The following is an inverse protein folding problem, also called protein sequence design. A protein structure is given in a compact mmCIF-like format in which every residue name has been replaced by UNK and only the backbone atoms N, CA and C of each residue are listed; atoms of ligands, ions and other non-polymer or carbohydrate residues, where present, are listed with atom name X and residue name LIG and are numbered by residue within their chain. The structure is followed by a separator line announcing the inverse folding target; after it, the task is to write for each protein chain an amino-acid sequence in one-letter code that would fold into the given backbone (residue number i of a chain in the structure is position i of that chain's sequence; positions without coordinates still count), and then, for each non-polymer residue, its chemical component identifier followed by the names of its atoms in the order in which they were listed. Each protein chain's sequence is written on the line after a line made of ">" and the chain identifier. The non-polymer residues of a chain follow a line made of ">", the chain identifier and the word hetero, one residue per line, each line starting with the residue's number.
data_IF_632218451903
#
_entry.id   IF_632218451903
#
_cell.length_a   1.000
_cell.length_b   1.000
_cell.length_c   1.000
_cell.angle_alpha   90.00
_cell.angle_beta   90.00
_cell.angle_gamma   90.00
#
_symmetry.space_group_name_H-M   'P 1'
#
loop_
_entity.id
_entity.type
_entity.pdbx_description
1 polymer ?
#
# COMPACT_ATOMS: atom_id res chain seq x y z
N UNK A 1 -2.64 -15.41 11.40
CA UNK A 1 -2.80 -15.89 9.83
C UNK A 1 -2.23 -16.86 8.97
N UNK A 2 -2.40 -17.09 8.05
CA UNK A 2 -2.28 -18.72 7.63
C UNK A 2 -2.06 -18.83 6.29
N UNK A 3 -0.96 -19.02 5.52
CA UNK A 3 -1.07 -19.27 4.32
C UNK A 3 -1.21 -20.47 4.08
N UNK A 4 -2.63 -20.95 2.88
CA UNK A 4 -2.88 -22.15 1.94
C UNK A 4 -2.06 -22.38 1.23
N UNK A 5 -1.59 -23.58 0.92
CA UNK A 5 -0.95 -23.92 0.27
C UNK A 5 -1.62 -25.08 -0.83
N UNK A 6 -0.92 -25.19 -1.90
CA UNK A 6 -2.24 -26.14 -2.56
C UNK A 6 -1.01 -27.89 -2.89
N UNK A 7 -1.85 -28.71 -2.89
CA UNK A 7 -1.29 -29.82 -3.94
C UNK A 7 -0.46 -29.90 -4.79
N UNK A 8 0.53 -30.34 -5.34
CA UNK A 8 1.42 -30.35 -6.10
C UNK A 8 1.00 -30.87 -7.54
N UNK A 9 -0.02 -30.87 -8.03
CA UNK A 9 -0.80 -31.46 -8.95
C UNK A 9 -0.42 -30.99 -10.48
N UNK A 10 0.17 -29.98 -10.49
CA UNK A 10 0.56 -28.97 -11.60
C UNK A 10 1.89 -28.38 -11.19
N UNK A 11 3.00 -27.90 -11.97
CA UNK A 11 3.75 -26.94 -12.09
C UNK A 11 3.58 -25.42 -11.39
N UNK A 12 2.47 -24.62 -12.00
CA UNK A 12 1.67 -23.88 -11.35
C UNK A 12 1.30 -23.94 -9.82
N UNK A 13 0.57 -25.35 -9.79
CA UNK A 13 0.52 -25.45 -8.16
C UNK A 13 1.77 -26.25 -7.18
N UNK A 14 2.37 -26.23 -7.73
CA UNK A 14 3.48 -26.79 -6.75
C UNK A 14 3.84 -25.40 -5.94
N UNK A 15 4.17 -24.61 -6.64
CA UNK A 15 4.38 -23.16 -5.35
C UNK A 15 3.26 -21.78 -5.13
N UNK A 16 2.04 -22.17 -5.99
CA UNK A 16 1.19 -21.51 -5.78
C UNK A 16 0.66 -21.63 -4.02
N UNK A 17 0.03 -20.44 -3.74
CA UNK A 17 -0.53 -20.37 -2.00
C UNK A 17 -1.27 -18.98 -1.95
N UNK A 18 -2.14 -19.03 -0.85
CA UNK A 18 -2.93 -17.74 -0.74
C UNK A 18 -3.25 -17.64 0.31
N UNK A 19 -3.63 -16.66 0.79
CA UNK A 19 -4.32 -15.79 2.00
C UNK A 19 -5.27 -17.03 2.92
N UNK A 20 -4.85 -17.36 4.18
CA UNK A 20 -6.11 -18.03 4.88
C UNK A 20 -7.27 -17.27 5.01
N UNK A 21 -7.18 -16.02 4.82
CA UNK A 21 -8.51 -14.74 5.07
C UNK A 21 -8.78 -15.15 6.87
N UNK A 22 -8.02 -15.58 7.92
CA UNK A 22 -8.13 -15.54 9.16
C UNK A 22 -8.90 -14.36 9.86
N UNK A 23 -9.87 -14.25 10.18
CA UNK A 23 -10.38 -12.89 10.92
C UNK A 23 -10.79 -12.08 9.99
N UNK A 24 -11.04 -12.46 8.86
CA UNK A 24 -11.73 -11.92 7.66
C UNK A 24 -13.29 -12.47 7.62
N UNK A 25 -14.61 -11.71 7.44
CA UNK A 25 -15.82 -12.44 6.97
C UNK A 25 -15.70 -12.45 5.83
N UNK A 26 -15.96 -13.73 5.52
CA UNK A 26 -16.19 -14.74 3.84
C UNK A 26 -17.53 -13.98 3.40
N UNK A 27 -17.83 -14.13 2.67
CA UNK A 27 -18.74 -14.06 1.38
C UNK A 27 -20.19 -12.81 2.20
N UNK A 28 -19.58 -11.63 2.62
CA UNK A 28 -20.71 -10.51 2.96
C UNK A 28 -19.97 -9.62 1.73
N UNK A 29 -21.48 -8.91 1.84
CA UNK A 29 -21.27 -7.56 0.55
C UNK A 29 -21.01 -6.73 1.62
N UNK A 30 -20.35 -5.54 0.44
CA UNK A 30 -19.40 -4.53 1.40
C UNK A 30 -21.19 -3.52 1.28
N UNK A 31 -20.65 -2.94 2.62
CA UNK A 31 -21.53 -1.56 2.62
C UNK A 31 -21.83 -0.86 1.26
N UNK A 32 -23.00 -0.43 0.76
CA UNK A 32 -23.58 -0.19 -0.47
C UNK A 32 -23.49 1.46 -0.71
N UNK A 33 -23.26 2.17 0.57
CA UNK A 33 -22.96 3.62 0.39
C UNK A 33 -21.58 4.02 0.57
N UNK A 34 -20.94 3.14 0.56
CA UNK A 34 -19.25 3.48 0.82
C UNK A 34 -18.64 2.77 -0.34
N UNK A 35 -19.59 2.36 -1.60
CA UNK A 35 -18.85 1.89 -2.86
C UNK A 35 -19.25 2.65 -4.27
N UNK A 36 -18.59 3.13 -4.58
CA UNK A 36 -17.70 4.40 -5.73
C UNK A 36 -17.66 2.98 -7.01
N UNK A 37 -18.08 3.63 -7.96
CA UNK A 37 -17.58 2.72 -9.78
C UNK A 37 -15.73 3.27 -9.66
N UNK A 38 -15.35 2.57 -9.81
CA UNK A 38 -13.54 1.95 -10.46
C UNK A 38 -13.35 2.70 -11.67
N UNK A 39 -13.31 3.27 -12.41
CA UNK A 39 -12.72 3.55 -14.04
C UNK A 39 -11.76 3.15 -14.10
N UNK A 40 -11.42 2.64 -14.67
CA UNK A 40 -10.07 1.75 -15.13
C UNK A 40 -9.30 2.26 -16.39
N UNK A 41 -8.24 3.08 -16.25
CA UNK A 41 -7.46 3.47 -17.77
C UNK A 41 -6.76 2.98 -17.88
N UNK A 42 -6.26 1.30 -18.07
CA UNK A 42 -4.95 0.61 -18.51
C UNK A 42 -4.00 1.31 -18.70
N UNK A 43 -3.46 2.14 -17.75
CA UNK A 43 -2.30 2.87 -18.51
C UNK A 43 -2.36 4.18 -19.41
N UNK A 44 -3.22 4.55 -19.52
CA UNK A 44 -3.69 5.44 -20.63
C UNK A 44 -3.89 7.22 -20.30
N UNK A 45 -3.14 7.92 -20.45
CA UNK A 45 -3.26 8.91 -20.05
C UNK A 45 -4.96 9.95 -20.43
N UNK A 46 -4.61 11.06 -20.21
CA UNK A 46 -5.95 12.44 -20.88
C UNK A 46 -5.90 11.84 -22.43
N UNK A 47 -5.06 11.94 -23.21
CA UNK A 47 -5.05 11.79 -24.42
C UNK A 47 -5.72 10.25 -25.37
N UNK A 48 -5.37 9.75 -23.98
CA UNK A 48 -5.99 7.59 -24.64
C UNK A 48 -4.18 7.14 -24.96
N UNK A 49 -3.10 7.85 -25.18
CA UNK A 49 -1.64 7.23 -25.36
C UNK A 49 -1.30 6.66 -23.80
N UNK A 50 -0.72 5.17 -24.51
CA UNK A 50 -0.68 4.55 -22.78
C UNK A 50 1.23 5.24 -22.68
N UNK A 51 1.15 5.18 -21.37
CA UNK A 51 2.00 6.51 -20.55
C UNK A 51 2.66 5.32 -19.72
N UNK A 52 1.88 4.16 -19.15
CA UNK A 52 2.11 3.18 -18.25
C UNK A 52 1.91 2.01 -18.85
N UNK A 53 2.94 0.75 -19.04
CA UNK A 53 2.82 -0.75 -19.88
C UNK A 53 2.60 -1.39 -18.40
N UNK A 54 1.88 -2.64 -19.34
CA UNK A 54 2.29 -3.74 -18.48
C UNK A 54 0.50 -3.70 -17.54
N UNK A 55 -0.39 -2.37 -17.72
CA UNK A 55 -1.54 -2.62 -16.99
C UNK A 55 -2.60 -2.87 -17.83
N UNK A 56 -4.13 -3.28 -17.73
CA UNK A 56 -5.39 -3.39 -18.29
C UNK A 56 -5.58 -4.78 -17.60
N UNK A 57 -7.52 -5.04 -18.45
CA UNK A 57 -7.91 -5.77 -18.05
C UNK A 57 -8.16 -6.26 -15.94
N UNK A 58 -8.26 -7.28 -16.06
CA UNK A 58 -8.52 -7.72 -14.76
C UNK A 58 -9.89 -8.03 -14.24
N UNK A 59 -10.75 -8.51 -13.02
CA UNK A 59 -11.61 -8.66 -12.86
C UNK A 59 -12.26 -7.32 -12.21
N UNK A 60 -13.56 -7.05 -12.89
CA UNK A 60 -14.71 -5.91 -12.36
C UNK A 60 -14.05 -5.64 -10.68
N UNK A 61 -14.21 -4.37 -10.54
CA UNK A 61 -13.94 -4.14 -9.08
C UNK A 61 -14.78 -2.83 -8.70
N UNK A 62 -15.66 -2.43 -7.64
CA UNK A 62 -15.79 -1.32 -7.28
C UNK A 62 -14.62 -0.57 -6.16
N UNK A 63 -14.36 0.80 -5.92
CA UNK A 63 -13.75 1.49 -5.04
C UNK A 63 -14.21 1.01 -3.74
N UNK A 64 -13.81 1.17 -2.42
CA UNK A 64 -14.25 1.26 -1.15
C UNK A 64 -13.82 2.43 -0.77
N UNK A 65 -14.88 3.09 0.02
CA UNK A 65 -14.49 4.38 0.20
C UNK A 65 -14.26 4.52 1.99
N UNK A 66 -12.45 4.60 1.93
CA UNK A 66 -12.02 4.90 3.58
C UNK A 66 -11.51 5.69 3.90
N UNK A 67 -11.86 5.81 5.20
CA UNK A 67 -11.96 7.16 5.98
C UNK A 67 -10.08 7.17 6.12
N UNK A 68 -9.55 8.28 5.45
CA UNK A 68 -7.89 8.19 5.68
C UNK A 68 -8.24 9.65 6.45
N UNK A 69 -8.83 10.31 6.56
CA UNK A 69 -8.95 11.42 7.35
C UNK A 69 -9.24 11.67 8.69
N UNK A 70 -9.98 10.59 9.12
CA UNK A 70 -10.56 10.27 10.57
C UNK A 70 -10.76 11.57 11.63
N UNK A 71 -12.11 12.10 10.70
CA UNK A 71 -11.87 13.75 11.00
C UNK A 71 -13.13 13.58 11.65
N UNK A 72 -14.03 12.32 12.57
CA UNK A 72 -14.87 12.54 13.55
C UNK A 72 -14.11 12.28 14.93
N UNK A 73 -13.92 13.80 15.13
CA UNK A 73 -12.76 13.11 16.92
C UNK A 73 -13.93 13.25 18.08
N UNK A 74 -13.31 12.83 18.91
CA UNK A 74 -13.71 12.23 20.28
C UNK A 74 -15.00 11.61 20.39
N UNK A 75 -15.85 10.93 18.90
CA UNK A 75 -16.67 9.83 19.06
C UNK A 75 -16.21 8.62 18.98
N UNK A 76 -16.85 7.61 19.56
CA UNK A 76 -16.43 6.18 19.67
C UNK A 76 -17.02 5.62 18.52
N UNK A 77 -16.34 4.86 17.52
CA UNK A 77 -16.82 3.78 16.76
C UNK A 77 -16.58 2.49 17.23
N UNK A 78 -17.91 1.30 16.75
CA UNK A 78 -17.49 0.25 17.37
C UNK A 78 -17.08 -1.04 15.86
N UNK A 79 -16.31 -1.61 15.89
CA UNK A 79 -16.09 -2.35 14.78
C UNK A 79 -16.94 -3.48 14.53
N UNK A 80 -17.81 -3.20 13.61
CA UNK A 80 -18.96 -4.53 13.19
C UNK A 80 -18.34 -5.49 12.66
N UNK A 81 -17.37 -5.45 11.57
CA UNK A 81 -16.34 -6.78 10.81
C UNK A 81 -15.34 -6.22 10.22
N UNK A 82 -14.25 -7.28 9.79
CA UNK A 82 -13.09 -7.28 9.26
C UNK A 82 -13.62 -7.39 7.64
N UNK A 83 -13.39 -6.89 6.64
CA UNK A 83 -13.46 -7.39 5.47
C UNK A 83 -12.27 -7.56 4.42
N UNK A 84 -12.11 -8.03 3.34
CA UNK A 84 -11.67 -8.35 2.02
C UNK A 84 -11.61 -6.99 1.15
N UNK A 85 -10.86 -6.34 0.88
CA UNK A 85 -10.62 -5.18 -0.24
C UNK A 85 -9.90 -5.42 -1.58
N UNK A 86 -10.42 -5.85 -2.55
CA UNK A 86 -9.85 -6.13 -3.70
C UNK A 86 -9.36 -5.19 -4.41
N UNK A 87 -8.92 -3.43 -3.56
CA UNK A 87 -8.31 -2.12 -4.30
C UNK A 87 -6.77 -2.41 -3.57
N UNK A 88 -7.08 -3.11 -2.42
CA UNK A 88 -5.46 -2.84 -1.93
C UNK A 88 -5.23 -4.09 -1.29
N UNK A 89 -4.14 -4.15 -0.48
CA UNK A 89 -3.28 -5.51 0.02
C UNK A 89 -3.90 -5.63 1.70
N UNK A 90 -3.96 -4.29 2.22
CA UNK A 90 -4.37 -4.61 4.01
C UNK A 90 -6.21 -4.68 3.90
N UNK A 91 -6.54 -5.91 4.52
CA UNK A 91 -7.76 -5.79 5.23
C UNK A 91 -8.46 -4.31 5.29
N UNK A 92 -10.00 -4.47 5.54
CA UNK A 92 -10.54 -3.29 5.69
C UNK A 92 -11.38 -3.46 6.93
N UNK A 93 -11.91 -2.80 7.95
CA UNK A 93 -13.07 -2.75 9.18
C UNK A 93 -13.90 -1.55 8.86
N UNK A 94 -14.72 -2.08 8.71
CA UNK A 94 -16.16 -1.06 8.80
C UNK A 94 -16.87 -1.08 10.67
N UNK A 95 -16.89 0.13 10.24
CA UNK A 95 -16.93 0.70 11.89
C UNK A 95 -18.03 1.72 11.69
N UNK A 96 -19.02 1.60 13.05
CA UNK A 96 -19.81 2.32 13.13
C UNK A 96 -20.31 3.20 13.93
N UNK A 97 -20.36 4.57 14.08
CA UNK A 97 -19.63 5.52 14.92
C UNK A 97 -21.49 5.83 15.59
N UNK A 98 -21.60 6.52 17.18
CA UNK A 98 -22.64 6.17 17.85
C UNK A 98 -23.77 7.21 17.29
N UNK A 99 -23.25 8.05 16.36
CA UNK A 99 -24.50 8.70 15.52
C UNK A 99 -25.17 7.66 14.77
N UNK A 100 -24.56 6.33 14.11
CA UNK A 100 -25.03 5.71 13.28
C UNK A 100 -24.01 5.15 11.95
N UNK A 101 -23.47 6.48 11.57
CA UNK A 101 -22.80 6.53 10.57
C UNK A 101 -21.70 5.38 10.36
N UNK A 102 -21.66 5.09 9.20
CA UNK A 102 -21.13 3.86 8.74
C UNK A 102 -19.13 4.51 7.83
N UNK A 103 -17.98 4.04 8.16
CA UNK A 103 -17.77 4.15 7.48
C UNK A 103 -16.33 2.86 7.59
N UNK A 104 -15.72 2.92 6.48
CA UNK A 104 -13.98 2.00 6.13
C UNK A 104 -12.97 2.65 6.59
N UNK A 105 -12.38 1.86 7.75
CA UNK A 105 -11.05 1.85 7.66
C UNK A 105 -10.27 0.81 7.56
N UNK A 106 -8.52 1.18 7.61
CA UNK A 106 -7.57 0.20 7.47
C UNK A 106 -7.23 -0.78 8.64
N UNK A 107 -7.56 -1.76 8.44
CA UNK A 107 -7.28 -3.04 10.06
C UNK A 107 -6.43 -3.00 10.12
N UNK A 108 -5.72 -2.91 11.69
CA UNK A 108 -4.30 -2.97 11.99
C UNK A 108 -4.60 -4.54 12.83
N UNK A 109 -3.29 -4.64 13.00
CA UNK A 109 -2.95 -6.32 13.44
C UNK A 109 -3.65 -6.07 15.11
N UNK A 110 -4.59 -7.31 15.33
CA UNK A 110 -5.03 -7.04 16.59
C UNK A 110 -6.76 -6.60 16.80
N UNK A 111 -7.01 -5.73 15.86
CA UNK A 111 -8.40 -5.28 16.07
C UNK A 111 -9.24 -6.74 15.58
N UNK A 112 -10.77 -6.66 16.48
CA UNK A 112 -11.28 -8.31 16.36
C UNK A 112 -12.67 -7.45 16.36
N UNK A 113 -13.75 -8.19 15.72
CA UNK A 113 -15.66 -7.88 15.71
C UNK A 113 -15.72 -6.88 17.20
N UNK A 114 -16.01 -5.89 17.23
CA UNK A 114 -16.70 -5.45 18.76
C UNK A 114 -15.84 -4.19 19.30
N UNK A 115 -14.77 -4.14 18.89
CA UNK A 115 -13.59 -3.33 19.28
C UNK A 115 -14.11 -2.02 19.48
N UNK A 116 -13.59 -1.03 19.89
CA UNK A 116 -14.19 0.47 20.18
C UNK A 116 -12.73 1.11 20.24
N UNK A 117 -12.46 2.14 19.15
CA UNK A 117 -12.35 2.76 18.10
C UNK A 117 -12.38 4.23 18.48
N UNK A 118 -11.38 4.94 18.33
CA UNK A 118 -11.71 6.69 18.52
C UNK A 118 -10.60 7.59 18.04
N UNK A 119 -10.71 8.63 17.62
CA UNK A 119 -9.58 9.93 16.80
C UNK A 119 -10.13 10.60 17.99
N UNK A 120 -9.04 11.23 18.65
CA UNK A 120 -9.03 11.88 19.67
C UNK A 120 -7.41 12.02 20.09
N UNK A 121 -7.36 13.80 20.63
CA UNK A 121 -6.08 14.15 21.07
C UNK A 121 -5.57 13.28 22.45
N UNK A 122 -6.69 12.96 23.35
CA UNK A 122 -6.85 12.35 24.42
C UNK A 122 -6.83 10.90 24.17
N UNK A 123 -7.18 9.99 23.29
CA UNK A 123 -7.45 8.86 23.02
C UNK A 123 -6.62 7.64 23.36
N UNK A 124 -6.47 6.58 24.07
CA UNK A 124 -5.41 5.71 24.41
C UNK A 124 -4.82 4.93 23.16
N UNK A 125 -3.46 4.82 23.78
CA UNK A 125 -3.00 4.52 23.04
C UNK A 125 -3.07 2.55 22.35
N UNK A 126 -4.32 2.46 21.66
CA UNK A 126 -4.59 1.32 21.33
C UNK A 126 -4.12 1.23 20.11
N UNK A 127 -4.06 -0.08 19.39
CA UNK A 127 -4.37 -0.32 18.14
C UNK A 127 -5.75 0.27 17.51
N UNK A 128 -5.68 1.19 16.33
CA UNK A 128 -6.82 1.20 15.38
C UNK A 128 -7.29 3.04 15.59
N UNK A 129 -6.53 3.61 17.18
CA UNK A 129 -7.02 5.05 17.55
C UNK A 129 -6.14 5.68 17.08
N UNK A 130 -7.03 6.73 16.82
CA UNK A 130 -6.13 7.78 15.57
C UNK A 130 -5.86 9.01 16.61
N UNK A 131 -4.14 9.56 16.54
CA UNK A 131 -3.98 11.16 17.03
C UNK A 131 -3.30 11.79 16.94
N UNK A 132 -2.67 13.04 17.36
CA UNK A 132 -2.03 13.75 16.53
C UNK A 132 -0.86 13.04 16.89
N UNK A 133 0.51 13.34 16.46
CA UNK A 133 1.96 12.93 16.52
C UNK A 133 2.25 13.53 17.68
N UNK A 134 1.98 14.56 18.40
CA UNK A 134 2.74 15.54 19.47
C UNK A 134 1.79 14.50 20.49
N UNK A 135 0.83 13.85 20.58
CA UNK A 135 0.39 13.20 21.61
C UNK A 135 0.58 11.63 21.95
N UNK A 136 1.32 11.09 21.10
CA UNK A 136 1.83 9.67 20.40
C UNK A 136 2.80 9.45 21.31
N UNK A 137 2.98 8.33 22.24
CA UNK A 137 4.87 8.41 22.75
C UNK A 137 5.77 7.83 21.94
N UNK A 138 6.73 8.07 21.91
CA UNK A 138 8.38 8.08 21.13
C UNK A 138 7.94 6.54 21.87
N UNK A 139 9.08 6.12 20.00
CA UNK A 139 9.48 4.47 20.42
C UNK A 139 7.56 3.41 19.87
N UNK A 140 6.32 4.55 19.68
CA UNK A 140 5.21 3.43 19.18
C UNK A 140 5.24 2.62 18.12
N UNK A 141 5.14 1.74 17.47
CA UNK A 141 4.55 1.94 16.38
C UNK A 141 2.92 2.37 15.62
N UNK A 142 3.67 3.12 14.64
CA UNK A 142 2.04 3.65 14.10
C UNK A 142 1.92 3.40 12.71
N UNK A 143 0.77 3.71 11.88
CA UNK A 143 0.34 3.78 10.67
C UNK A 143 -0.26 4.91 9.95
N UNK A 144 -0.74 4.51 8.78
CA UNK A 144 -1.77 5.88 8.52
C UNK A 144 -1.08 7.19 8.78
N UNK A 145 -0.29 7.80 8.26
CA UNK A 145 0.43 9.03 8.79
C UNK A 145 0.31 9.38 7.81
N UNK A 146 -0.26 10.90 8.53
CA UNK A 146 -0.56 12.07 7.41
C UNK A 146 0.61 13.22 7.16
N UNK A 147 0.35 13.55 6.12
CA UNK A 147 2.04 14.43 5.45
C UNK A 147 1.34 16.09 5.34
N UNK A 148 0.40 15.98 6.07
CA UNK A 148 -0.17 17.72 5.78
C UNK A 148 -1.30 17.62 6.95
N UNK A 149 -1.69 18.82 7.99
CA UNK A 149 -2.77 18.49 8.75
C UNK A 149 -3.90 17.83 8.22
N UNK A 150 -4.87 17.17 8.12
CA UNK A 150 -6.67 17.63 8.15
C UNK A 150 -6.36 16.79 6.37
N UNK A 151 -5.40 16.98 5.67
CA UNK A 151 -5.23 16.02 4.05
C UNK A 151 -5.92 14.54 4.40
N UNK A 152 -5.66 14.02 5.11
CA UNK A 152 -5.17 12.33 5.52
C UNK A 152 -4.49 11.52 5.02
N UNK A 153 -4.47 10.25 6.11
CA UNK A 153 -3.41 9.74 5.55
C UNK A 153 -2.40 9.62 4.47
N UNK A 154 -1.44 9.58 4.23
CA UNK A 154 -1.21 9.01 2.79
C UNK A 154 0.71 8.37 3.05
N UNK A 155 0.98 8.07 4.09
CA UNK A 155 2.06 7.12 4.55
C UNK A 155 2.15 5.85 5.27
N UNK A 156 2.54 4.59 4.85
CA UNK A 156 2.25 3.53 5.81
C UNK A 156 0.76 3.13 5.83
N UNK A 157 0.43 2.33 4.27
CA UNK A 157 -0.86 1.80 3.88
C UNK A 157 -1.12 0.79 3.69
N UNK A 158 0.01 0.04 3.11
CA UNK A 158 0.06 -1.45 2.80
C UNK A 158 -0.22 -2.18 3.87
N UNK A 159 -0.36 -3.73 3.43
CA UNK A 159 -0.76 -4.85 4.26
C UNK A 159 0.82 -4.98 4.93
N UNK A 160 0.87 -5.33 6.59
CA UNK A 160 1.80 -5.95 6.92
C UNK A 160 3.00 -4.33 7.33
N UNK A 161 2.44 -3.18 6.68
CA UNK A 161 3.85 -1.96 6.87
C UNK A 161 3.58 -1.48 8.45
N UNK A 162 4.36 -0.94 9.19
CA UNK A 162 4.58 -0.12 9.91
C UNK A 162 5.59 0.72 10.02
N UNK A 163 5.63 2.18 10.62
CA UNK A 163 6.35 3.07 10.93
C UNK A 163 7.14 3.35 12.36
N UNK A 164 7.49 3.41 12.90
CA UNK A 164 7.83 3.99 14.26
C UNK A 164 8.67 5.46 14.72
N UNK A 165 8.04 6.31 15.87
CA UNK A 165 7.84 7.35 15.90
C UNK A 165 9.04 7.62 16.95
N UNK A 166 10.25 8.24 16.48
CA UNK A 166 11.34 8.08 16.80
C UNK A 166 11.94 8.96 18.06
N UNK A 167 11.34 10.17 17.75
CA UNK A 167 11.86 11.62 18.21
C UNK A 167 10.85 12.52 17.73
N UNK A 168 10.71 13.81 18.77
CA UNK A 168 9.94 15.14 19.05
C UNK A 168 10.63 16.41 19.22
N UNK A 169 10.82 17.04 17.85
CA UNK A 169 11.91 18.14 18.40
C UNK A 169 11.32 19.55 17.46
N UNK A 170 11.68 20.57 17.92
CA UNK A 170 10.91 21.87 17.07
C UNK A 170 9.84 21.86 16.17
N UNK A 171 8.52 20.92 17.03
CA UNK A 171 7.50 21.10 16.52
C UNK A 171 7.07 20.31 15.00
N UNK A 172 7.93 19.09 15.05
CA UNK A 172 8.25 18.25 14.31
C UNK A 172 8.47 16.51 14.95
N UNK A 173 8.04 15.57 14.17
CA UNK A 173 8.01 14.85 14.38
C UNK A 173 9.26 14.02 13.66
N UNK A 174 9.98 12.83 14.47
CA UNK A 174 11.02 12.53 13.18
C UNK A 174 10.44 10.65 13.20
N UNK A 175 9.75 10.28 12.22
CA UNK A 175 9.75 8.92 12.16
C UNK A 175 10.31 8.10 10.96
N UNK A 176 10.55 6.82 11.83
CA UNK A 176 11.09 5.98 10.55
C UNK A 176 10.51 5.08 9.80
N UNK A 177 10.67 5.43 8.52
CA UNK A 177 9.63 4.67 7.46
C UNK A 177 9.77 3.29 7.25
N UNK A 178 8.65 2.32 7.00
CA UNK A 178 8.97 0.99 6.32
C UNK A 178 10.40 0.96 5.54
N UNK A 179 10.29 1.81 4.55
CA UNK A 179 11.72 1.79 3.82
C UNK A 179 13.16 2.23 4.49
N UNK A 180 13.22 2.55 5.76
CA UNK A 180 14.18 2.91 6.16
C UNK A 180 14.69 4.16 6.71
N UNK A 181 13.67 5.05 5.72
CA UNK A 181 14.00 6.34 5.41
C UNK A 181 13.34 6.86 6.69
N UNK A 182 14.25 7.84 7.25
CA UNK A 182 13.90 8.82 8.19
C UNK A 182 13.65 10.24 7.97
N UNK A 183 11.98 10.58 8.34
CA UNK A 183 11.46 11.75 7.90
C UNK A 183 10.73 12.52 9.07
N UNK A 184 11.01 13.63 9.09
CA UNK A 184 10.38 14.80 9.39
C UNK A 184 9.19 15.19 9.15
N UNK A 185 7.93 14.84 9.88
CA UNK A 185 6.54 15.21 9.55
C UNK A 185 5.92 16.19 11.20
N UNK A 186 5.11 17.27 10.82
CA UNK A 186 4.96 18.05 11.47
C UNK A 186 3.75 17.07 12.99
N UNK A 187 4.00 17.95 13.88
CA UNK A 187 3.60 17.20 15.01
C UNK A 187 1.81 17.22 15.17
N UNK A 188 1.25 18.16 14.25
CA UNK A 188 0.01 18.62 14.33
C UNK A 188 -0.79 16.87 12.94
N UNK A 189 -0.32 16.40 12.49
CA UNK A 189 -0.40 15.65 11.78
C UNK A 189 -0.92 14.27 12.36
N UNK A 190 -2.40 14.04 12.00
CA UNK A 190 -2.27 12.27 12.86
C UNK A 190 -2.16 11.30 11.93
N UNK A 191 -1.75 10.36 12.74
CA UNK A 191 -1.48 9.00 12.99
C UNK A 191 -2.39 7.72 13.42
N UNK A 192 -2.60 6.20 12.72
CA UNK A 192 -3.23 5.89 13.61
C UNK A 192 -2.06 4.56 14.65
N UNK A 193 -2.63 4.08 15.56
CA UNK A 193 -1.58 3.17 16.27
C UNK A 193 -1.62 1.89 15.76
N UNK A 194 -0.58 0.97 15.85
CA UNK A 194 -0.56 0.01 15.53
C UNK A 194 0.13 -0.20 14.24
N UNK A 195 0.28 -1.54 13.71
CA UNK A 195 0.66 -2.14 12.64
C UNK A 195 -0.48 -2.95 11.55
N UNK A 196 -0.59 -2.25 10.14
CA UNK A 196 -1.42 -2.62 9.68
C UNK A 196 -1.46 -4.23 9.48
N UNK A 197 -2.50 -5.41 9.07
CA UNK A 197 -3.06 -6.20 9.39
C UNK A 197 -2.34 -6.98 8.09
N UNK A 198 -2.77 -8.33 7.46
CA UNK A 198 -2.44 -8.96 6.57
C UNK A 198 -1.04 -9.13 6.60
N UNK A 199 -0.19 -9.29 7.08
CA UNK A 199 1.50 -9.16 7.40
C UNK A 199 1.91 -10.31 6.43
N UNK A 200 1.05 -11.42 5.80
CA UNK A 200 1.82 -12.49 5.01
C UNK A 200 1.27 -12.38 3.99
N UNK A 201 0.75 -10.72 3.26
CA UNK A 201 0.64 -10.80 2.18
C UNK A 201 1.87 -10.83 1.03
N UNK A 202 2.81 -10.79 1.99
CA UNK A 202 4.17 -10.69 0.55
C UNK A 202 4.25 -11.79 0.59
N UNK A 203 4.50 -12.94 1.69
CA UNK A 203 5.03 -14.26 1.40
C UNK A 203 3.54 -14.87 0.36
N UNK A 204 2.95 -14.24 0.17
CA UNK A 204 2.02 -14.68 -1.50
C UNK A 204 2.71 -15.12 -2.38
N UNK A 205 2.98 -16.35 -2.66
CA UNK A 205 2.95 -16.87 -4.24
C UNK A 205 1.87 -16.97 -5.65
N UNK A 206 2.25 -16.55 -6.64
CA UNK A 206 0.83 -16.06 -7.16
C UNK A 206 0.70 -17.37 -8.12
N UNK A 207 1.91 -17.82 -8.60
CA UNK A 207 1.79 -19.26 -9.02
C UNK A 207 1.87 -19.38 -10.72
N UNK A 208 0.75 -18.49 -10.87
CA UNK A 208 0.23 -18.71 -12.50
C UNK A 208 -0.19 -17.54 -13.11
N UNK A 209 0.31 -17.00 -14.16
CA UNK A 209 0.10 -15.96 -15.60
C UNK A 209 -1.29 -15.46 -15.44
N UNK A 210 -2.54 -16.30 -15.35
CA UNK A 210 -3.59 -16.19 -15.38
C UNK A 210 -4.06 -15.27 -14.38
N UNK A 211 -3.54 -15.68 -13.09
CA UNK A 211 -4.12 -14.55 -11.56
C UNK A 211 -3.31 -13.43 -11.75
N UNK A 212 -2.20 -13.10 -11.91
CA UNK A 212 -1.79 -11.93 -12.83
C UNK A 212 -2.54 -11.32 -13.76
N UNK A 213 -3.05 -11.69 -14.48
CA UNK A 213 -4.20 -11.40 -15.43
C UNK A 213 -5.46 -10.94 -15.48
N UNK A 214 -5.58 -11.52 -13.89
CA UNK A 214 -7.10 -11.15 -13.10
C UNK A 214 -6.67 -9.86 -12.48
N UNK A 215 -5.83 -9.51 -11.78
CA UNK A 215 -5.36 -8.79 -10.60
C UNK A 215 -5.24 -7.42 -12.05
N UNK A 216 -5.00 -7.56 -13.62
CA UNK A 216 -5.04 -6.28 -14.21
C UNK A 216 -3.55 -6.16 -14.51
N UNK A 217 -2.52 -6.70 -14.56
CA UNK A 217 -1.52 -6.95 -14.61
C UNK A 217 -1.08 -7.85 -16.32
N UNK A 218 -1.23 -6.77 -17.46
CA UNK A 218 -0.65 -7.16 -18.72
C UNK A 218 0.55 -8.05 -18.85
N UNK A 219 0.95 -9.10 -19.65
CA UNK A 219 2.07 -9.72 -20.10
C UNK A 219 3.35 -8.58 -20.29
N UNK A 220 4.68 -8.73 -19.82
CA UNK A 220 5.99 -8.09 -19.84
C UNK A 220 7.03 -9.20 -21.02
N UNK A 221 7.01 -8.13 -22.00
CA UNK A 221 8.18 -8.59 -23.38
C UNK A 221 9.70 -7.87 -22.65
N UNK A 222 10.31 -8.89 -22.64
CA UNK A 222 11.95 -8.02 -22.63
C UNK A 222 12.42 -7.36 -23.54
N UNK A 223 13.16 -6.81 -23.26
CA UNK A 223 13.59 -5.83 -24.88
C UNK A 223 14.63 -6.54 -25.88
N UNK A 224 15.33 -7.48 -25.10
CA UNK A 224 16.42 -8.50 -26.01
C UNK A 224 15.58 -9.46 -27.15
N UNK A 225 14.04 -9.73 -26.99
CA UNK A 225 13.06 -10.02 -28.09
C UNK A 225 12.46 -8.96 -28.51
N UNK A 226 12.75 -7.65 -28.90
CA UNK A 226 12.04 -6.64 -29.77
C UNK A 226 12.84 -6.33 -30.95
N UNK A 227 12.45 -5.46 -31.57
CA UNK A 227 13.32 -5.24 -32.70
C UNK A 227 13.88 -4.37 -32.17
N UNK A 228 15.46 -3.73 -33.05
CA UNK A 228 16.42 -2.42 -32.70
C UNK A 228 15.48 -1.56 -32.75
N UNK A 229 14.24 -1.11 -33.29
CA UNK A 229 14.17 -0.03 -33.45
C UNK A 229 12.93 0.40 -32.01
N UNK A 230 12.34 -1.35 -31.67
CA UNK A 230 11.94 -0.93 -30.50
C UNK A 230 12.21 -0.55 -29.08
N UNK A 231 13.65 -1.00 -29.17
CA UNK A 231 14.61 -1.22 -27.77
C UNK A 231 15.54 -1.05 -28.22
N UNK A 232 16.54 -0.67 -27.20
CA UNK A 232 18.08 -0.46 -27.48
C UNK A 232 18.72 -1.58 -27.27
N UNK A 233 18.08 -2.94 -26.78
CA UNK A 233 18.44 -4.32 -26.50
C UNK A 233 18.25 -5.41 -27.79
N UNK A 234 17.30 -4.69 -28.66
CA UNK A 234 16.33 -5.24 -29.88
C UNK A 234 17.81 -5.76 -30.72
N UNK A 235 16.69 -6.62 -31.67
CA UNK A 235 17.96 -7.55 -32.78
C UNK A 235 18.64 -8.97 -32.67
N UNK A 236 19.58 -9.11 -33.22
CA UNK A 236 20.47 -10.41 -33.26
C UNK A 236 19.61 -11.68 -33.23
N UNK A 237 20.18 -12.91 -33.69
CA UNK A 237 19.31 -13.57 -33.68
C UNK A 237 19.71 -14.80 -32.53
N UNK A 238 18.77 -15.71 -31.92
CA UNK A 238 18.44 -16.66 -31.04
C UNK A 238 18.61 -15.73 -30.22
N UNK A 239 19.42 -15.99 -28.90
CA UNK A 239 19.78 -15.71 -27.36
C UNK A 239 20.55 -14.64 -27.31
N UNK A 240 20.59 -13.48 -28.01
CA UNK A 240 21.34 -12.42 -28.03
C UNK A 240 21.40 -11.60 -26.90
N UNK A 241 22.34 -11.47 -26.74
CA UNK A 241 22.80 -10.72 -25.20
C UNK A 241 21.86 -9.73 -24.93
N UNK A 242 22.52 -8.22 -23.99
CA UNK A 242 22.08 -7.33 -24.02
C UNK A 242 23.04 -6.65 -24.28
N UNK A 243 24.35 -7.44 -25.00
CA UNK A 243 25.27 -6.24 -26.09
C UNK A 243 26.03 -4.94 -25.85
N UNK A 244 25.55 -4.34 -24.25
CA UNK A 244 25.80 -3.09 -23.62
C UNK A 244 26.52 -3.34 -21.97
N UNK A 245 27.51 -2.87 -21.85
CA UNK A 245 28.33 -2.23 -20.57
C UNK A 245 27.01 -3.04 -19.06
N UNK A 246 25.80 -1.81 -19.49
CA UNK A 246 24.60 -2.64 -18.49
C UNK A 246 23.23 -2.36 -19.42
N UNK A 247 22.09 -3.08 -18.51
CA UNK A 247 20.89 -2.87 -18.84
C UNK A 247 20.20 -1.44 -18.89
N UNK A 248 19.79 -1.34 -20.32
CA UNK A 248 19.32 0.31 -20.17
C UNK A 248 17.86 -0.18 -20.39
N UNK A 249 16.81 1.03 -20.41
CA UNK A 249 14.97 1.18 -20.76
C UNK A 249 15.03 1.33 -21.69
N UNK A 250 13.61 1.54 -22.42
CA UNK A 250 13.49 1.58 -23.95
C UNK A 250 13.91 2.70 -24.82
N UNK A 251 14.11 3.97 -23.59
CA UNK A 251 14.46 4.91 -23.86
C UNK A 251 16.40 5.81 -23.53
N UNK A 252 17.25 4.24 -23.45
CA UNK A 252 18.60 4.03 -23.39
C UNK A 252 18.95 4.87 -22.43
N UNK A 253 18.22 5.05 -21.17
CA UNK A 253 18.73 5.00 -19.73
C UNK A 253 19.04 3.93 -19.12
N UNK A 254 20.23 3.86 -17.95
CA UNK A 254 20.89 2.59 -17.32
C UNK A 254 19.44 2.30 -16.86
N UNK A 255 19.18 0.67 -16.23
CA UNK A 255 17.88 0.82 -15.86
C UNK A 255 18.13 0.16 -14.66
N UNK A 256 19.28 0.08 -13.90
CA UNK A 256 19.71 -0.02 -12.59
C UNK A 256 21.04 0.97 -12.06
N UNK A 257 20.90 0.93 -10.70
CA UNK A 257 21.67 1.91 -10.00
C UNK A 257 21.63 3.46 -10.64
N UNK A 258 20.77 3.88 -11.65
CA UNK A 258 20.31 5.42 -11.92
C UNK A 258 19.60 6.06 -10.44
N UNK A 259 20.26 6.86 -10.19
CA UNK A 259 19.38 7.90 -9.14
C UNK A 259 18.33 9.05 -9.94
N UNK A 260 17.26 8.87 -10.23
CA UNK A 260 16.17 9.20 -10.70
C UNK A 260 15.62 10.24 -9.74
N UNK A 261 16.18 10.85 -8.71
CA UNK A 261 15.41 11.62 -7.60
C UNK A 261 16.37 13.06 -7.75
N UNK A 262 15.69 14.21 -8.02
CA UNK A 262 16.23 15.39 -8.50
C UNK A 262 16.72 15.54 -7.42
N UNK A 263 18.44 16.31 -7.67
CA UNK A 263 19.17 16.87 -5.87
C UNK A 263 18.56 18.08 -5.92
N UNK A 264 18.04 18.89 -6.10
CA UNK A 264 17.20 19.37 -5.50
C UNK A 264 15.80 19.80 -5.59
N UNK A 265 15.29 18.78 -4.67
CA UNK A 265 13.85 18.44 -4.40
C UNK A 265 13.59 19.21 -3.03
N UNK A 266 12.54 19.87 -3.10
CA UNK A 266 11.55 20.79 -2.11
C UNK A 266 11.28 20.13 -0.99
N UNK A 267 11.79 18.87 -0.93
CA UNK A 267 11.15 18.00 -0.19
C UNK A 267 12.27 17.23 0.83
N UNK A 268 13.27 17.57 0.32
CA UNK A 268 14.81 17.05 1.26
C UNK A 268 14.86 17.72 2.06
N UNK A 269 14.52 18.62 2.47
CA UNK A 269 14.15 19.50 3.85
C UNK A 269 13.39 18.61 5.05
N UNK A 270 12.77 17.72 4.70
CA UNK A 270 11.78 16.82 5.81
C UNK A 270 12.89 15.35 5.89
N UNK A 271 13.86 14.99 5.28
CA UNK A 271 14.54 13.78 5.00
C UNK A 271 15.92 14.20 5.89
N UNK A 272 15.92 12.99 6.71
CA UNK A 272 17.00 13.14 8.21
C UNK A 272 17.75 12.15 7.62
N UNK A 273 17.55 11.10 7.58
CA UNK A 273 18.22 10.18 6.50
C UNK A 273 17.28 9.11 5.57
N UNK A 274 18.24 9.18 4.47
CA UNK A 274 17.68 8.27 3.35
C UNK A 274 17.84 6.80 3.84
N UNK A 275 16.77 5.66 3.25
CA UNK A 275 16.92 4.42 2.90
C UNK A 275 18.51 3.38 2.85
N UNK A 276 19.14 4.15 1.82
CA UNK A 276 20.73 3.43 1.56
C UNK A 276 21.67 4.27 2.20
N UNK A 277 21.61 5.58 3.11
CA UNK A 277 22.44 6.41 3.71
C UNK A 277 23.39 5.08 4.48
N UNK A 278 24.81 4.97 4.65
CA UNK A 278 25.18 4.52 5.80
C UNK A 278 25.77 5.47 7.09
#
# INVERSE_FOLDING_TARGET
>A
MSIKTYKPTTPARRQMTVSGFDGVEKHVKPEKSLLEPLKKHSGRNSYGRITVRHQGGGNRQKYRVIDFKRNKLEMTATVLRIEYDPNRSAFIALCEYEDGERRYILAPVGLNKGDKIMASATADIKAGNALPLANIPVGTVIHNIELYPGKGAQLVRSAGVAAQLMAKENGMATVRLPSGEMRKVRLDCFATIGQIGNIDHANIHIGKAGRKRHMGIRPTVRGSVMNPVDHPHGGGEGKSPVGRPGPVTPWGKPALGYKTRKTKNRTDKFIVKRRNAK
#
